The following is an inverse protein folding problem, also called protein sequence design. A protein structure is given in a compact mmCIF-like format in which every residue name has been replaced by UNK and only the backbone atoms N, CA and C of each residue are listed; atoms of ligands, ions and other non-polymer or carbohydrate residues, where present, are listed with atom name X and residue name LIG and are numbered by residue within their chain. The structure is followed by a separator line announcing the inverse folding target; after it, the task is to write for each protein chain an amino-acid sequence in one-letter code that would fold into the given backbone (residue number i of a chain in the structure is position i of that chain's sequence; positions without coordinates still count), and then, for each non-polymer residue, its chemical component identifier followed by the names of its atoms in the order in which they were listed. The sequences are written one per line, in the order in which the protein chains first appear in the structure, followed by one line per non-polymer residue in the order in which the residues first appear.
data_IF_834760166210
#
_entry.id   IF_834760166210
#
_cell.length_a   1.000
_cell.length_b   1.000
_cell.length_c   1.000
_cell.angle_alpha   90.00
_cell.angle_beta   90.00
_cell.angle_gamma   90.00
#
_symmetry.space_group_name_H-M   'P 1'
#
loop_
_entity.id
_entity.type
_entity.pdbx_description
1 polymer ?
#
# COMPACT_ATOMS: atom_id res chain seq x y z
N UNK A 1 7.41 6.74 -24.09
CA UNK A 1 6.54 7.96 -24.36
C UNK A 1 7.42 8.78 -23.47
N UNK A 2 8.34 9.83 -24.75
CA UNK A 2 8.82 11.08 -24.30
C UNK A 2 7.82 12.06 -23.49
N UNK A 3 7.22 12.11 -22.67
CA UNK A 3 6.12 12.68 -21.77
C UNK A 3 7.17 13.79 -20.78
N UNK A 4 6.55 15.22 -20.12
CA UNK A 4 7.67 15.74 -19.82
C UNK A 4 7.48 15.02 -18.51
N UNK A 5 8.76 15.66 -17.48
CA UNK A 5 9.06 14.67 -16.36
C UNK A 5 7.90 14.72 -15.57
N UNK A 6 7.49 16.11 -15.28
CA UNK A 6 5.98 15.81 -14.54
C UNK A 6 4.78 15.37 -14.95
N UNK A 7 4.34 14.91 -16.38
CA UNK A 7 3.75 13.61 -16.93
C UNK A 7 4.31 12.44 -16.19
N UNK A 8 4.94 12.10 -16.65
CA UNK A 8 5.79 10.81 -16.19
C UNK A 8 5.65 10.81 -14.70
N UNK A 9 5.93 11.64 -13.82
CA UNK A 9 5.67 11.57 -12.53
C UNK A 9 4.02 11.34 -12.05
N UNK A 10 3.55 11.77 -12.89
CA UNK A 10 1.89 11.60 -12.47
C UNK A 10 1.07 10.32 -12.96
N UNK A 11 2.16 10.19 -14.61
CA UNK A 11 1.85 8.33 -15.17
C UNK A 11 2.61 7.25 -13.27
N UNK A 12 3.59 7.34 -13.12
CA UNK A 12 3.89 6.66 -11.81
C UNK A 12 2.95 6.42 -11.02
N UNK A 13 2.25 8.26 -10.64
CA UNK A 13 1.31 7.78 -9.03
C UNK A 13 0.24 7.10 -9.33
N UNK A 14 -0.43 6.92 -10.60
CA UNK A 14 -1.34 5.94 -11.23
C UNK A 14 -1.11 4.56 -11.22
N UNK A 15 0.54 4.35 -11.71
CA UNK A 15 0.27 2.95 -11.89
C UNK A 15 1.08 2.38 -10.59
N UNK A 16 2.10 2.81 -10.57
CA UNK A 16 3.74 2.41 -9.11
C UNK A 16 2.42 2.29 -7.95
N UNK A 17 1.49 3.23 -7.21
CA UNK A 17 1.61 3.77 -6.08
C UNK A 17 0.42 3.25 -5.41
N UNK A 18 -0.56 3.13 -6.62
CA UNK A 18 -1.86 2.21 -6.07
C UNK A 18 -2.15 1.37 -5.24
N UNK A 19 -1.28 -0.04 -4.68
CA UNK A 19 -1.59 -0.92 -3.99
C UNK A 19 -1.19 -0.39 -2.38
N UNK A 20 0.19 0.21 -2.71
CA UNK A 20 0.61 0.90 -1.08
C UNK A 20 -0.12 2.45 -0.54
N UNK A 21 -0.92 2.76 -1.50
CA UNK A 21 -1.60 3.85 -1.35
C UNK A 21 -2.66 3.75 -1.06
N UNK A 22 -2.95 2.38 -0.98
CA UNK A 22 -4.85 2.16 -0.09
C UNK A 22 -4.43 1.46 1.04
N UNK A 23 -2.99 0.99 1.51
CA UNK A 23 -3.07 0.43 2.90
C UNK A 23 -3.09 1.21 3.87
N UNK A 24 -3.17 1.99 3.79
CA UNK A 24 -4.25 3.16 5.46
C UNK A 24 -5.52 3.03 5.42
N UNK A 25 -5.76 2.05 4.58
CA UNK A 25 -7.81 1.57 5.02
C UNK A 25 -7.76 0.60 5.79
N UNK A 26 -6.73 -0.11 5.78
CA UNK A 26 -6.45 -1.45 6.53
C UNK A 26 -5.59 -1.75 7.38
N UNK A 27 -4.57 -0.88 7.39
CA UNK A 27 -3.37 -1.22 8.24
C UNK A 27 -4.19 -1.36 9.56
N UNK A 28 -4.07 0.05 9.99
CA UNK A 28 -4.29 0.20 11.50
C UNK A 28 -5.95 -0.48 11.73
N UNK A 29 -6.73 -0.25 11.23
CA UNK A 29 -7.70 -1.12 11.86
C UNK A 29 -7.21 -2.56 11.48
N UNK A 30 -6.75 -3.57 10.79
CA UNK A 30 -6.13 -4.75 11.42
C UNK A 30 -5.30 -4.45 12.46
N UNK A 31 -4.26 -3.69 12.61
CA UNK A 31 -3.65 -3.96 13.77
C UNK A 31 -3.97 -3.63 15.09
N UNK A 32 -4.87 -3.04 15.24
CA UNK A 32 -6.12 -2.69 16.58
C UNK A 32 -7.50 -3.34 16.44
N UNK A 33 -7.37 -4.48 15.09
CA UNK A 33 -8.57 -5.34 15.77
C UNK A 33 -8.65 -6.13 16.62
N UNK A 34 -10.04 -6.44 17.82
CA UNK A 34 -10.35 -6.54 18.13
C UNK A 34 -9.45 -8.42 18.65
N UNK A 35 -9.73 -9.32 17.69
CA UNK A 35 -9.00 -10.71 17.45
C UNK A 35 -7.38 -10.47 17.95
N UNK A 36 -7.08 -9.57 17.50
CA UNK A 36 -5.64 -9.48 18.04
C UNK A 36 -5.49 -9.54 19.62
N UNK A 37 -6.31 -8.66 20.36
CA UNK A 37 -6.03 -8.68 21.60
C UNK A 37 -5.58 -7.67 21.76
N UNK A 38 -5.00 -6.33 21.13
CA UNK A 38 -4.26 -5.30 20.97
C UNK A 38 -5.15 -3.87 21.09
N UNK A 39 -5.09 -3.21 22.43
CA UNK A 39 -5.91 -2.00 22.74
C UNK A 39 -5.01 -0.78 22.54
N UNK A 40 -6.21 -0.43 21.59
CA UNK A 40 -5.39 1.47 21.47
C UNK A 40 -4.99 2.20 22.60
N UNK A 41 -4.22 1.73 23.21
CA UNK A 41 -4.19 2.76 24.66
C UNK A 41 -2.95 3.61 23.76
N UNK A 42 -2.34 4.72 24.37
CA UNK A 42 -1.34 5.41 23.67
C UNK A 42 0.24 4.95 23.54
N UNK A 43 0.71 3.78 25.00
CA UNK A 43 1.85 3.24 24.36
C UNK A 43 1.98 2.53 23.35
N UNK A 44 0.60 1.74 23.06
CA UNK A 44 0.48 0.71 21.64
C UNK A 44 0.37 1.44 20.40
N UNK A 45 -0.32 2.86 20.22
CA UNK A 45 -0.68 3.23 19.07
C UNK A 45 0.77 4.17 18.83
N UNK A 46 1.67 4.69 20.15
CA UNK A 46 2.83 5.20 19.62
C UNK A 46 3.96 4.13 19.34
N UNK A 47 4.03 3.40 19.73
CA UNK A 47 4.60 1.59 19.39
C UNK A 47 4.37 1.37 17.74
N UNK A 48 3.10 1.20 17.72
CA UNK A 48 2.73 0.67 16.11
C UNK A 48 3.74 1.72 14.97
N UNK A 49 2.95 3.03 15.65
CA UNK A 49 3.31 4.15 14.69
C UNK A 49 4.58 4.09 14.59
N UNK A 50 6.06 3.60 15.70
CA UNK A 50 6.96 3.88 15.18
C UNK A 50 7.25 2.35 14.27
N UNK A 51 6.66 1.48 14.39
CA UNK A 51 6.80 0.37 13.70
C UNK A 51 6.88 0.82 12.14
N UNK A 52 5.59 1.01 11.73
CA UNK A 52 5.04 1.63 10.38
C UNK A 52 5.74 2.79 9.89
N UNK A 53 6.19 4.04 10.48
CA UNK A 53 7.19 4.93 10.10
C UNK A 53 8.52 4.32 9.69
N UNK A 54 8.98 3.31 10.55
CA UNK A 54 10.40 2.67 10.38
C UNK A 54 10.22 1.11 9.16
N UNK A 55 9.09 1.01 9.36
CA UNK A 55 9.23 0.04 8.46
C UNK A 55 9.08 0.66 6.58
N UNK A 56 8.08 1.54 6.76
CA UNK A 56 7.81 2.12 5.66
C UNK A 56 9.21 3.20 5.05
N UNK A 57 10.60 3.18 5.86
CA UNK A 57 11.77 4.35 5.50
C UNK A 57 12.67 3.51 5.30
N UNK A 58 13.07 2.10 6.21
CA UNK A 58 13.59 0.96 5.88
C UNK A 58 13.17 0.50 4.40
N UNK A 59 11.94 -0.56 4.51
CA UNK A 59 11.48 -0.97 3.28
C UNK A 59 11.73 -0.42 1.99
N UNK A 60 10.69 0.59 2.49
CA UNK A 60 10.06 0.82 0.83
C UNK A 60 11.24 2.50 0.52
N UNK A 61 11.79 2.88 1.35
CA UNK A 61 12.67 4.11 1.03
C UNK A 61 13.85 3.57 0.66
N UNK A 62 14.60 3.09 2.09
CA UNK A 62 16.30 2.62 1.88
C UNK A 62 16.12 1.15 1.04
N UNK A 63 15.20 0.46 1.24
CA UNK A 63 15.93 -0.67 0.42
C UNK A 63 14.96 -0.48 -0.94
N UNK A 64 13.98 -0.47 -1.37
CA UNK A 64 13.50 -0.54 -2.35
C UNK A 64 13.91 0.65 -3.30
N UNK A 65 13.44 1.69 -2.75
CA UNK A 65 13.76 3.07 -4.08
C UNK A 65 14.74 3.56 -3.95
N UNK A 66 15.81 3.49 -2.89
CA UNK A 66 17.52 4.05 -2.88
C UNK A 66 18.44 3.10 -3.44
N UNK A 67 18.15 1.65 -2.85
CA UNK A 67 18.90 0.59 -3.20
C UNK A 67 18.11 -0.36 -4.27
N UNK A 68 17.76 -1.26 -4.40
CA UNK A 68 16.93 -2.32 -4.96
C UNK A 68 16.45 -1.71 -6.36
N UNK A 69 15.92 -0.25 -6.67
CA UNK A 69 16.19 0.36 -7.76
C UNK A 69 17.37 0.42 -8.54
N UNK A 70 18.62 0.48 -7.62
CA UNK A 70 19.86 0.14 -8.66
C UNK A 70 20.45 -0.24 -9.19
N UNK A 71 19.38 -1.69 -8.76
CA UNK A 71 20.37 -3.14 -9.52
C UNK A 71 18.74 -3.48 -10.89
N UNK A 72 19.24 -2.71 -11.97
CA UNK A 72 18.70 -3.24 -12.65
C UNK A 72 19.37 -3.67 -14.00
N UNK A 73 18.45 -4.17 -15.23
CA UNK A 73 18.35 -4.96 -15.99
C UNK A 73 17.80 -4.25 -17.22
N UNK A 74 18.36 -3.47 -17.99
CA UNK A 74 18.87 -2.75 -19.24
C UNK A 74 17.68 -1.82 -18.89
N UNK A 75 17.42 -1.27 -17.53
CA UNK A 75 16.34 0.11 -17.23
C UNK A 75 14.66 -1.05 -16.65
N UNK A 76 14.63 -2.41 -17.11
CA UNK A 76 13.79 -2.89 -16.28
C UNK A 76 14.26 -3.40 -14.61
N UNK A 77 13.01 -3.34 -13.74
CA UNK A 77 13.41 -4.33 -12.56
C UNK A 77 12.67 -5.42 -12.56
N UNK A 78 12.13 -5.85 -11.06
CA UNK A 78 11.06 -6.74 -11.07
C UNK A 78 12.18 -8.15 -10.46
N UNK A 79 11.46 -9.29 -10.28
CA UNK A 79 11.76 -11.04 -10.07
C UNK A 79 12.36 -11.33 -11.18
N UNK A 80 11.64 -11.02 -12.80
CA UNK A 80 12.06 -11.47 -14.15
C UNK A 80 13.21 -10.89 -14.27
N UNK A 81 13.46 -9.04 -13.74
CA UNK A 81 15.01 -8.90 -14.23
C UNK A 81 15.95 -9.15 -13.64
N UNK A 82 15.90 -9.39 -12.16
CA UNK A 82 16.74 -10.55 -11.49
C UNK A 82 17.09 -12.04 -11.83
N UNK A 83 16.04 -12.54 -12.24
CA UNK A 83 16.29 -13.81 -12.57
C UNK A 83 17.00 -13.73 -14.09
N UNK A 84 16.64 -12.45 -14.91
CA UNK A 84 17.87 -13.11 -16.41
C UNK A 84 19.16 -11.78 -15.90
N UNK A 85 19.45 -11.24 -14.83
CA UNK A 85 20.60 -11.22 -14.57
C UNK A 85 21.22 -12.12 -14.02
N UNK A 86 20.44 -13.00 -13.36
CA UNK A 86 21.53 -14.54 -12.83
C UNK A 86 21.31 -15.46 -13.62
N UNK A 87 20.83 -15.29 -15.03
CA UNK A 87 21.23 -16.15 -16.05
C UNK A 87 22.21 -16.04 -16.61
N UNK A 88 22.91 -14.81 -16.67
CA UNK A 88 24.29 -14.16 -17.11
C UNK A 88 25.40 -14.71 -16.62
N UNK A 89 25.02 -15.09 -14.91
CA UNK A 89 25.84 -16.00 -13.80
C UNK A 89 25.80 -17.55 -14.24
N UNK A 90 26.53 -17.79 -15.11
CA UNK A 90 26.85 -19.01 -15.78
C UNK A 90 26.66 -20.17 -14.71
N UNK A 91 25.84 -20.40 -13.91
CA UNK A 91 25.62 -21.27 -12.63
C UNK A 91 26.17 -22.66 -13.22
N UNK A 92 27.62 -23.14 -12.91
CA UNK A 92 28.08 -24.61 -13.00
C UNK A 92 27.77 -25.76 -12.60
N UNK A 93 26.39 -25.82 -11.48
CA UNK A 93 25.93 -27.25 -10.86
C UNK A 93 24.22 -27.22 -11.19
N UNK A 94 24.37 -28.56 -11.58
CA UNK A 94 22.70 -29.00 -12.18
C UNK A 94 21.49 -28.52 -11.09
N UNK A 95 22.09 -28.76 -9.37
CA UNK A 95 21.56 -28.29 -8.15
C UNK A 95 20.94 -26.83 -7.84
N UNK A 96 22.31 -25.74 -8.44
CA UNK A 96 22.47 -24.45 -8.21
C UNK A 96 21.01 -23.93 -9.37
N UNK A 97 21.44 -25.04 -10.62
CA UNK A 97 19.72 -24.18 -11.45
C UNK A 97 18.33 -24.62 -11.08
N UNK A 98 18.11 -25.69 -10.16
CA UNK A 98 17.31 -26.40 -9.65
C UNK A 98 16.22 -25.53 -8.88
N UNK A 99 17.74 -25.01 -7.65
CA UNK A 99 17.01 -24.23 -6.46
C UNK A 99 16.50 -23.20 -7.31
N UNK A 100 17.35 -22.51 -7.88
CA UNK A 100 16.46 -20.87 -8.75
C UNK A 100 15.27 -21.36 -9.14
N UNK A 101 14.72 -22.48 -9.94
CA UNK A 101 13.77 -22.44 -10.55
C UNK A 101 12.67 -23.21 -9.72
N UNK A 102 13.07 -23.49 -8.21
CA UNK A 102 12.12 -23.82 -7.15
C UNK A 102 11.79 -22.33 -6.42
N UNK A 103 13.26 -21.61 -6.20
CA UNK A 103 12.87 -20.44 -5.74
C UNK A 103 12.01 -19.40 -6.64
N UNK A 104 12.46 -19.44 -7.73
CA UNK A 104 11.12 -18.66 -8.79
C UNK A 104 9.96 -18.42 -9.21
N UNK A 105 9.53 -20.35 -9.18
CA UNK A 105 8.12 -21.12 -9.04
C UNK A 105 7.67 -20.68 -7.90
N UNK A 106 8.32 -20.19 -6.70
CA UNK A 106 7.73 -20.24 -5.36
C UNK A 106 7.76 -18.73 -5.40
N UNK A 107 8.48 -17.51 -5.79
CA UNK A 107 8.29 -15.70 -6.01
C UNK A 107 6.76 -16.15 -6.83
N UNK A 108 6.82 -16.28 -7.54
CA UNK A 108 5.81 -16.18 -8.99
C UNK A 108 4.51 -16.68 -7.94
N UNK A 109 4.46 -17.81 -7.30
CA UNK A 109 3.22 -18.24 -6.70
C UNK A 109 2.69 -16.93 -5.46
N UNK A 110 3.84 -17.14 -4.65
CA UNK A 110 3.71 -15.86 -3.82
C UNK A 110 3.11 -14.49 -4.38
N UNK A 111 3.07 -14.09 -5.50
CA UNK A 111 2.58 -12.97 -6.51
C UNK A 111 1.58 -13.06 -7.57
N UNK A 112 0.89 -14.63 -7.67
CA UNK A 112 -0.07 -14.65 -7.18
C UNK A 112 -1.14 -14.90 -6.54
N UNK A 113 -0.84 -14.96 -5.34
CA UNK A 113 -1.55 -15.17 -4.02
C UNK A 113 -2.02 -13.56 -3.62
N UNK A 114 -0.67 -12.55 -3.62
CA UNK A 114 -0.90 -11.23 -3.16
C UNK A 114 -1.95 -10.69 -4.89
N UNK A 115 -1.57 -11.13 -5.89
CA UNK A 115 -2.88 -10.98 -7.12
C UNK A 115 -3.96 -11.12 -6.37
N UNK A 116 -4.30 -11.89 -6.37
CA UNK A 116 -5.61 -12.51 -5.67
C UNK A 116 -6.39 -11.76 -4.30
N UNK A 117 -5.92 -11.30 -3.21
CA UNK A 117 -6.24 -11.13 -1.91
C UNK A 117 -5.81 -9.32 -1.98
N UNK A 118 -4.65 -8.79 -2.43
CA UNK A 118 -4.91 -6.76 -2.31
C UNK A 118 -6.14 -6.48 -3.04
N UNK A 119 -6.95 -7.20 -4.35
CA UNK A 119 -8.19 -6.34 -4.70
C UNK A 119 -9.06 -6.93 -3.75
N UNK A 120 -9.29 -7.58 -3.32
CA UNK A 120 -9.86 -8.04 -2.82
C UNK A 120 -10.26 -7.30 -1.18
N UNK A 121 -9.37 -7.22 -0.59
CA UNK A 121 -9.39 -6.49 0.84
C UNK A 121 -9.36 -5.22 0.50
N UNK A 122 -8.54 -4.56 -0.78
CA UNK A 122 -8.56 -3.08 -0.69
C UNK A 122 -10.13 -2.16 -1.48
N UNK A 123 -10.77 -2.94 -1.92
CA UNK A 123 -11.82 -2.66 -2.45
C UNK A 123 -12.91 -3.25 -1.24
N UNK A 124 -12.91 -4.03 -0.27
CA UNK A 124 -13.90 -4.34 0.83
C UNK A 124 -13.39 -3.29 1.53
N UNK A 125 -12.61 -3.13 2.21
CA UNK A 125 -11.87 -1.59 2.55
C UNK A 125 -12.49 -0.91 2.53
N UNK A 126 -12.40 0.02 1.39
CA UNK A 126 -13.00 1.07 0.72
C UNK A 126 -14.54 1.15 0.69
N UNK A 127 -15.18 -0.07 0.63
CA UNK A 127 -16.72 -0.18 0.53
C UNK A 127 -17.17 0.02 2.05
N UNK A 128 -16.07 -0.44 2.59
CA UNK A 128 -16.78 -0.49 4.13
C UNK A 128 -16.49 0.99 4.66
N UNK A 129 -16.02 1.87 4.27
CA UNK A 129 -16.67 3.16 4.40
C UNK A 129 -17.84 3.68 4.54
N UNK A 130 -18.83 2.67 4.26
CA UNK A 130 -19.92 3.35 4.22
C UNK A 130 -21.02 3.14 5.17
N UNK A 131 -20.29 1.90 6.18
CA UNK A 131 -21.15 2.17 7.19
C UNK A 131 -21.23 3.36 8.27
N UNK A 132 -19.44 3.49 7.86
CA UNK A 132 -19.19 5.08 8.98
C UNK A 132 -20.08 6.21 8.18
N UNK A 133 -20.57 6.07 7.05
CA UNK A 133 -20.58 7.78 6.34
C UNK A 133 -22.19 7.57 6.23
N UNK A 134 -22.85 6.01 5.98
CA UNK A 134 -24.58 5.93 6.33
C UNK A 134 -24.59 4.78 7.06
N UNK A 135 -24.59 5.00 7.92
CA UNK A 135 -25.82 3.32 9.37
C UNK A 135 -27.03 3.28 8.82
N UNK A 136 -27.08 2.08 8.16
CA UNK A 136 -28.03 1.18 7.92
C UNK A 136 -27.57 0.77 6.88
N UNK A 137 -26.62 1.49 5.72
CA UNK A 137 -26.21 0.50 4.52
C UNK A 137 -24.92 -0.45 4.63
N UNK A 138 -25.13 -1.35 5.89
CA UNK A 138 -23.60 -2.36 6.07
C UNK A 138 -24.30 -3.44 5.63
N UNK A 139 -25.68 -3.93 5.42
CA UNK A 139 -25.85 -4.91 4.58
C UNK A 139 -25.06 -4.55 2.92
N UNK A 140 -25.30 -3.39 2.54
CA UNK A 140 -24.84 -3.03 0.94
C UNK A 140 -23.49 -3.55 0.52
N UNK A 141 -22.25 -3.60 1.70
CA UNK A 141 -21.14 -3.86 1.47
C UNK A 141 -20.57 -4.57 0.59
N UNK A 142 -20.73 -5.60 1.42
CA UNK A 142 -20.57 -7.19 0.46
C UNK A 142 -21.24 -6.71 -0.80
N UNK A 143 -22.42 -6.86 -1.06
CA UNK A 143 -22.65 -6.70 -2.55
C UNK A 143 -22.11 -5.68 -3.49
N UNK A 144 -22.04 -4.71 -3.01
CA UNK A 144 -21.23 -3.70 -3.53
C UNK A 144 -19.53 -3.65 -3.83
N UNK A 145 -19.17 -4.51 -2.86
CA UNK A 145 -17.88 -4.90 -3.60
C UNK A 145 -17.55 -5.75 -4.26
N UNK A 146 -18.58 -6.84 -4.18
CA UNK A 146 -18.79 -7.98 -5.19
C UNK A 146 -19.05 -7.08 -6.59
N UNK A 147 -19.91 -6.72 -6.94
CA UNK A 147 -20.47 -5.90 -8.34
C UNK A 147 -19.06 -4.88 -9.00
N UNK A 148 -18.28 -4.19 -7.68
CA UNK A 148 -17.00 -3.61 -8.05
C UNK A 148 -16.21 -4.61 -8.62
N UNK A 149 -15.85 -5.66 -7.81
CA UNK A 149 -14.51 -6.26 -8.41
C UNK A 149 -15.52 -7.34 -9.70
N UNK A 150 -16.53 -7.70 -10.23
CA UNK A 150 -16.91 -7.93 -10.90
C UNK A 150 -17.18 -7.44 -11.88
N UNK A 151 -17.45 -5.98 -12.06
CA UNK A 151 -17.40 -5.25 -12.95
C UNK A 151 -15.80 -5.20 -13.32
N UNK A 152 -14.62 -4.60 -12.22
CA UNK A 152 -13.12 -4.72 -12.47
C UNK A 152 -13.07 -5.57 -13.13
N UNK A 153 -13.22 -6.98 -12.82
CA UNK A 153 -12.86 -8.18 -13.78
C UNK A 153 -13.69 -8.33 -15.60
N UNK A 154 -14.56 -7.99 -15.45
CA UNK A 154 -15.26 -8.00 -16.70
C UNK A 154 -14.76 -6.78 -17.88
N UNK A 155 -14.15 -5.79 -17.21
CA UNK A 155 -14.21 -4.37 -18.37
C UNK A 155 -12.40 -4.92 -18.73
N UNK A 156 -11.43 -5.67 -17.06
CA UNK A 156 -10.23 -5.61 -17.90
C UNK A 156 -9.92 -6.53 -19.34
N UNK A 157 -10.58 -7.17 -20.04
CA UNK A 157 -10.48 -7.92 -21.39
C UNK A 157 -10.37 -6.77 -22.58
N UNK A 158 -10.85 -5.36 -21.75
CA UNK A 158 -10.59 -4.04 -22.89
C UNK A 158 -9.50 -3.57 -22.82
N UNK A 159 -8.20 -4.09 -22.11
CA UNK A 159 -7.04 -3.03 -21.69
C UNK A 159 -7.24 -1.88 -21.23
N UNK A 160 -6.30 -1.70 -20.49
CA UNK A 160 -5.69 -0.74 -19.66
C UNK A 160 -5.36 1.29 -20.08
N UNK A 161 -5.62 0.85 -21.57
CA UNK A 161 -4.76 2.04 -22.49
C UNK A 161 -5.54 2.49 -22.19
N UNK A 162 -6.61 3.17 -22.39
CA UNK A 162 -7.72 4.10 -22.58
C UNK A 162 -7.84 5.15 -20.98
N UNK A 163 -8.04 4.10 -20.02
CA UNK A 163 -8.35 4.73 -18.74
C UNK A 163 -6.92 5.10 -17.84
N UNK A 164 -5.65 4.33 -18.20
CA UNK A 164 -4.83 4.61 -17.92
C UNK A 164 -4.37 6.36 -17.56
N UNK A 165 -4.59 7.10 -18.13
CA UNK A 165 -4.95 8.35 -18.26
C UNK A 165 -5.27 9.58 -16.73
N UNK A 166 -5.96 8.71 -16.25
CA UNK A 166 -7.20 8.78 -14.99
C UNK A 166 -6.39 8.44 -14.45
N UNK A 167 -5.67 7.70 -14.34
CA UNK A 167 -4.91 6.91 -12.77
C UNK A 167 -4.45 7.57 -12.10
N UNK A 168 -3.36 8.53 -12.74
CA UNK A 168 -2.83 9.43 -11.88
C UNK A 168 -3.12 11.10 -11.18
N UNK A 169 -4.20 11.21 -12.20
CA UNK A 169 -5.14 12.29 -11.53
C UNK A 169 -6.20 11.77 -10.65
N UNK A 170 -6.65 11.03 -10.48
CA UNK A 170 -6.93 9.84 -9.01
C UNK A 170 -6.55 9.83 -8.38
N UNK A 171 -4.77 9.26 -8.27
CA UNK A 171 -4.21 9.10 -7.24
C UNK A 171 -3.53 10.20 -6.86
N UNK A 172 -3.44 11.20 -7.28
CA UNK A 172 -2.80 12.30 -7.14
C UNK A 172 -4.33 13.30 -5.85
N UNK A 173 -5.26 13.10 -6.42
CA UNK A 173 -6.60 14.03 -5.31
C UNK A 173 -6.43 13.15 -3.98
N UNK A 174 -6.05 11.63 -4.11
CA UNK A 174 -6.19 10.65 -3.21
C UNK A 174 -5.19 11.42 -1.99
N UNK A 175 -3.87 11.11 -2.35
CA UNK A 175 -2.41 10.91 -1.65
C UNK A 175 -2.63 12.58 -0.87
N UNK A 176 -3.52 13.84 -2.25
CA UNK A 176 -3.49 14.77 -1.39
C UNK A 176 -4.50 14.93 -0.42
N UNK A 177 -5.69 14.04 -0.56
CA UNK A 177 -6.85 14.21 0.25
C UNK A 177 -6.84 13.16 1.87
N UNK A 178 -5.82 12.18 1.72
CA UNK A 178 -5.54 11.40 3.01
C UNK A 178 -4.34 12.10 3.63
N UNK A 179 -3.71 12.73 2.85
CA UNK A 179 -2.04 13.35 3.23
C UNK A 179 -2.58 14.84 4.40
N UNK A 180 -3.40 15.53 3.49
CA UNK A 180 -4.26 16.84 4.32
C UNK A 180 -5.18 16.40 5.61
N UNK A 181 -6.10 15.24 5.51
CA UNK A 181 -6.82 14.71 6.48
C UNK A 181 -5.45 14.41 7.49
N UNK A 182 -4.66 13.23 7.27
CA UNK A 182 -3.73 13.06 8.21
C UNK A 182 -2.81 15.02 9.08
N UNK A 183 -2.41 15.71 7.95
CA UNK A 183 -1.81 16.99 8.47
C UNK A 183 -2.49 17.92 9.70
N UNK A 184 -4.27 18.11 9.15
CA UNK A 184 -4.75 18.45 10.56
C UNK A 184 -4.98 18.16 11.74
N UNK A 185 -4.43 16.69 11.92
CA UNK A 185 -4.84 15.99 12.51
C UNK A 185 -3.32 16.08 13.40
N UNK A 186 -2.52 15.79 12.63
CA UNK A 186 -1.09 16.44 13.05
C UNK A 186 -0.50 17.34 13.57
N UNK A 187 -1.32 18.46 13.56
CA UNK A 187 -1.42 19.80 13.51
C UNK A 187 -2.04 20.25 14.77
N UNK A 188 -3.13 19.44 15.28
CA UNK A 188 -4.24 19.18 16.31
C UNK A 188 -3.38 18.97 17.63
N UNK A 189 -2.71 17.81 17.25
CA UNK A 189 -1.26 17.28 18.00
C UNK A 189 -0.20 16.82 17.69
N UNK A 190 0.48 17.76 17.73
CA UNK A 190 2.04 17.77 17.77
C UNK A 190 2.75 16.46 18.47
N UNK A 191 2.27 15.83 19.58
CA UNK A 191 3.35 15.37 20.23
C UNK A 191 2.84 13.72 19.43
N UNK A 192 2.25 13.59 18.96
CA UNK A 192 2.33 11.97 18.13
C UNK A 192 3.67 12.27 17.51
N UNK A 193 4.28 13.15 16.72
CA UNK A 193 5.85 13.34 16.41
C UNK A 193 6.90 12.66 16.84
N UNK A 194 5.90 12.29 18.20
CA UNK A 194 7.40 11.37 19.17
C UNK A 194 7.63 10.42 18.16
N UNK A 195 6.01 9.62 18.24
CA UNK A 195 6.20 8.62 17.75
C UNK A 195 7.81 7.96 16.29
N UNK A 196 8.23 8.63 15.76
CA UNK A 196 9.07 8.79 14.95
C UNK A 196 10.39 8.21 15.53
N UNK A 197 10.31 7.96 17.10
CA UNK A 197 11.77 8.05 17.68
C UNK A 197 11.39 6.13 17.77
N UNK A 198 12.35 5.42 17.47
CA UNK A 198 12.43 4.20 17.37
C UNK A 198 12.50 3.28 18.96
N UNK A 199 12.67 4.06 19.48
CA UNK A 199 12.55 3.69 21.00
C UNK A 199 10.96 3.20 21.12
N UNK A 200 9.89 3.88 21.09
CA UNK A 200 8.87 3.47 20.64
C UNK A 200 8.08 2.09 20.09
N UNK A 201 8.86 1.41 19.42
CA UNK A 201 8.47 0.59 18.29
C UNK A 201 9.75 -0.42 19.53
N UNK A 202 10.82 -0.29 19.81
CA UNK A 202 11.51 -1.01 20.72
C UNK A 202 11.33 -1.53 22.17
N UNK A 203 10.27 -0.45 23.10
CA UNK A 203 9.49 -0.31 24.21
C UNK A 203 8.22 -1.58 23.59
N UNK A 204 7.59 -1.14 22.83
CA UNK A 204 6.39 -2.05 22.18
C UNK A 204 6.89 -3.47 22.48
N UNK A 205 8.16 -3.93 21.56
CA UNK A 205 8.79 -5.15 21.60
C UNK A 205 8.74 -5.61 22.91
N UNK A 206 9.33 -4.91 23.65
CA UNK A 206 9.82 -5.37 24.67
C UNK A 206 8.06 -5.60 26.00
N UNK A 207 7.93 -4.33 25.42
CA UNK A 207 6.48 -4.69 26.73
C UNK A 207 5.08 -5.77 26.28
N UNK A 208 5.37 -5.92 25.09
CA UNK A 208 4.02 -6.47 24.46
C UNK A 208 4.52 -7.78 23.91
N UNK A 209 5.86 -8.32 23.22
CA UNK A 209 6.23 -9.65 22.89
C UNK A 209 5.34 -9.89 21.93
N UNK A 210 4.76 -11.01 22.13
CA UNK A 210 3.79 -11.86 21.47
C UNK A 210 2.97 -11.20 20.57
N UNK A 211 2.37 -10.23 21.46
CA UNK A 211 1.14 -9.50 20.52
C UNK A 211 1.85 -8.35 19.49
N UNK A 212 3.51 -7.50 19.71
CA UNK A 212 3.55 -7.32 19.23
C UNK A 212 4.24 -8.10 17.81
N UNK A 213 4.83 -9.51 17.96
CA UNK A 213 4.93 -9.87 16.56
C UNK A 213 3.86 -10.51 15.82
N UNK A 214 2.59 -10.73 16.10
CA UNK A 214 1.34 -10.68 15.70
C UNK A 214 1.11 -9.17 15.25
N UNK A 215 1.07 -8.00 15.26
CA UNK A 215 0.91 -6.25 15.12
C UNK A 215 1.80 -6.42 14.16
N UNK A 216 3.41 -6.80 13.94
CA UNK A 216 4.19 -6.80 13.15
C UNK A 216 3.09 -7.42 11.54
N UNK A 217 2.94 -8.25 11.58
CA UNK A 217 2.32 -8.71 10.36
C UNK A 217 1.27 -8.02 9.92
N UNK A 218 0.19 -7.07 10.72
CA UNK A 218 -0.28 -5.71 10.61
C UNK A 218 0.15 -4.60 9.73
N UNK A 219 1.14 -4.74 10.60
CA UNK A 219 2.37 -3.27 10.03
C UNK A 219 2.95 -3.75 9.03
N UNK A 220 3.69 -5.02 8.00
CA UNK A 220 3.87 -5.64 6.90
C UNK A 220 2.68 -5.02 6.16
N UNK A 221 1.36 -4.70 6.24
CA UNK A 221 0.07 -4.71 5.47
C UNK A 221 0.60 -2.83 5.12
N UNK A 222 1.26 -2.35 5.53
CA UNK A 222 1.50 -0.88 5.42
C UNK A 222 2.74 -0.69 4.21
N UNK A 223 3.09 -1.72 3.93
CA UNK A 223 4.54 -1.52 2.88
C UNK A 223 4.61 -2.92 2.16
N UNK A 224 3.24 -3.23 1.95
CA UNK A 224 2.22 -4.17 0.92
C UNK A 224 2.78 -2.94 -0.71
N UNK A 225 2.89 -3.78 -1.97
CA UNK A 225 3.21 -2.95 -2.95
C UNK A 225 4.44 -2.03 -3.20
N UNK A 226 5.13 -2.21 -2.16
CA UNK A 226 6.77 -1.91 -2.23
C UNK A 226 7.27 -2.29 -3.70
N UNK A 227 6.90 -4.05 -3.88
CA UNK A 227 7.49 -4.78 -5.12
C UNK A 227 6.89 -4.10 -6.53
N UNK A 228 5.87 -3.68 -6.39
CA UNK A 228 5.59 -2.80 -7.52
C UNK A 228 6.13 -2.05 -8.54
N UNK A 229 6.55 -1.13 -7.01
CA UNK A 229 7.70 -0.03 -7.41
C UNK A 229 9.01 -0.64 -8.04
N UNK A 230 9.10 -1.82 -7.48
CA UNK A 230 10.61 -2.23 -8.43
C UNK A 230 10.34 -2.64 -10.22
N UNK A 231 8.64 -3.83 -9.91
CA UNK A 231 8.45 -4.31 -11.01
C UNK A 231 7.91 -3.35 -12.24
N UNK A 232 7.54 -1.81 -11.92
CA UNK A 232 7.06 -1.17 -13.12
C UNK A 232 8.31 -0.27 -13.70
N UNK A 233 9.75 -0.07 -12.71
CA UNK A 233 10.40 0.22 -13.44
C UNK A 233 10.63 0.71 -14.71
N UNK A 234 10.21 -0.76 -15.65
CA UNK A 234 10.55 -0.38 -16.70
C UNK A 234 9.62 0.32 -17.61
N UNK A 235 8.63 0.99 -17.10
CA UNK A 235 7.98 1.67 -17.83
C UNK A 235 8.06 3.13 -17.81
N UNK A 236 8.45 3.58 -16.05
CA UNK A 236 8.59 4.91 -16.08
C UNK A 236 10.09 4.79 -15.45
N UNK A 237 11.23 4.35 -15.48
CA UNK A 237 12.22 4.44 -15.14
C UNK A 237 12.18 5.03 -13.31
N UNK A 238 13.57 4.96 -12.98
CA UNK A 238 13.75 5.41 -11.47
C UNK A 238 13.41 7.36 -10.78
N UNK A 239 13.41 7.66 -12.31
CA UNK A 239 13.69 9.21 -11.48
C UNK A 239 11.95 9.48 -11.13
N UNK A 240 11.30 9.41 -12.00
CA UNK A 240 9.70 9.63 -11.67
C UNK A 240 9.16 9.23 -10.80
N UNK A 241 9.06 7.39 -10.58
CA UNK A 241 9.27 6.89 -9.19
C UNK A 241 9.55 7.80 -7.62
N UNK A 242 10.90 8.55 -7.90
CA UNK A 242 11.69 8.71 -6.79
C UNK A 242 10.80 10.37 -6.34
N UNK A 243 10.61 11.21 -7.16
CA UNK A 243 10.07 11.89 -7.29
C UNK A 243 8.35 12.06 -6.90
N UNK A 244 7.58 11.07 -7.37
CA UNK A 244 6.22 10.74 -7.02
C UNK A 244 6.41 10.42 -5.01
N UNK A 245 7.65 9.49 -4.86
CA UNK A 245 7.61 8.57 -3.46
C UNK A 245 7.63 9.71 -2.17
N UNK A 246 8.89 10.95 -2.66
CA UNK A 246 9.48 11.84 -1.55
C UNK A 246 8.86 13.22 -1.99
N UNK A 247 8.36 13.03 -2.99
CA UNK A 247 7.38 14.68 -3.30
C UNK A 247 6.07 14.39 -2.83
N UNK A 248 5.23 13.32 -2.70
CA UNK A 248 4.04 13.19 -2.48
C UNK A 248 3.32 11.74 -1.53
N UNK A 249 3.98 10.62 -2.28
CA UNK A 249 3.27 9.35 -1.39
C UNK A 249 3.75 9.19 -0.13
N UNK A 250 5.22 9.45 0.32
CA UNK A 250 5.72 9.38 1.50
C UNK A 250 4.94 9.88 2.62
N UNK A 251 5.04 11.39 2.00
CA UNK A 251 4.47 12.61 2.91
C UNK A 251 2.90 12.32 3.37
N UNK A 252 2.15 11.78 2.00
CA UNK A 252 0.71 11.51 2.72
C UNK A 252 0.20 10.20 3.43
N UNK A 253 0.79 9.40 2.96
CA UNK A 253 1.28 8.03 3.79
C UNK A 253 1.38 8.06 5.67
N UNK A 254 2.67 8.74 5.56
CA UNK A 254 3.14 9.41 7.21
C UNK A 254 2.05 9.72 8.06
N UNK A 255 1.63 10.99 7.18
CA UNK A 255 1.10 11.83 7.97
C UNK A 255 -0.59 11.23 8.10
N UNK A 256 -0.91 10.51 7.18
CA UNK A 256 -2.22 9.59 7.55
C UNK A 256 -2.31 9.10 8.58
N UNK A 257 -1.05 8.07 8.57
CA UNK A 257 -0.90 7.09 9.67
C UNK A 257 -1.07 8.15 10.67
N UNK A 258 -0.21 8.92 11.19
CA UNK A 258 0.18 9.59 12.13
C UNK A 258 -1.55 10.60 12.52
N UNK A 259 -2.30 10.59 11.63
CA UNK A 259 -3.14 11.17 12.08
C UNK A 259 -4.91 10.45 12.59
N UNK A 260 -4.04 9.33 11.85
CA UNK A 260 -4.93 8.08 12.21
C UNK A 260 -4.49 7.68 13.82
N UNK A 261 -3.74 7.83 14.39
CA UNK A 261 -2.90 7.49 15.50
C UNK A 261 -3.66 8.65 16.42
N UNK A 262 -3.62 9.62 16.49
CA UNK A 262 -4.26 10.58 16.95
C UNK A 262 -5.55 10.47 17.66
N UNK A 263 -6.13 10.24 16.27
CA UNK A 263 -7.53 9.84 16.57
C UNK A 263 -7.44 8.42 17.12
N UNK A 264 -7.17 7.41 17.85
CA UNK A 264 -6.98 6.28 18.12
C UNK A 264 -6.42 6.58 19.84
N UNK A 265 -5.46 7.56 19.83
CA UNK A 265 -5.57 7.85 21.20
C UNK A 265 -6.44 8.63 22.13
N UNK A 266 -6.99 9.59 20.82
CA UNK A 266 -8.27 10.24 21.74
C UNK A 266 -9.85 9.52 21.83
N UNK A 267 -10.15 8.98 21.07
CA UNK A 267 -11.13 7.83 20.89
C UNK A 267 -10.65 6.28 20.47
N UNK A 268 -10.96 5.35 21.71
CA UNK A 268 -10.56 4.10 21.51
C UNK A 268 -11.53 3.14 20.38
N UNK A 269 -13.27 3.91 20.68
CA UNK A 269 -14.17 3.48 19.81
C UNK A 269 -13.88 3.50 17.76
N UNK A 270 -12.99 4.54 18.11
CA UNK A 270 -12.30 4.81 16.54
C UNK A 270 -11.57 3.53 15.40
N UNK A 271 -11.30 2.93 16.70
CA UNK A 271 -10.57 1.28 16.03
C UNK A 271 -11.69 0.47 14.97
N UNK A 272 -12.84 0.75 15.18
CA UNK A 272 -13.54 -0.08 13.90
C UNK A 272 -13.28 0.96 12.55
N UNK A 273 -13.17 2.42 12.40
CA UNK A 273 -12.66 2.17 10.86
C UNK A 273 -11.71 3.92 11.04
N UNK A 274 -10.81 3.43 11.95
CA UNK A 274 -10.05 4.51 11.87
C UNK A 274 -9.34 5.57 10.52
N UNK A 275 -9.34 5.34 9.45
CA UNK A 275 -9.15 5.98 8.34
C UNK A 275 -10.27 6.73 7.93
N UNK A 276 -11.75 6.28 7.71
CA UNK A 276 -12.98 6.94 7.58
C UNK A 276 -13.23 7.73 8.75
N UNK A 277 -13.33 7.95 10.12
CA UNK A 277 -13.36 8.46 11.02
C UNK A 277 -12.37 9.75 11.05
N UNK A 278 -11.32 9.68 10.57
CA UNK A 278 -9.91 11.06 10.15
C UNK A 278 -11.16 12.26 9.61
N UNK A 279 -11.92 11.55 8.57
CA UNK A 279 -12.44 12.59 7.36
C UNK A 279 -13.49 13.30 8.60
N UNK A 280 -13.76 14.69 8.57
CA UNK A 280 -15.18 14.94 8.99
C UNK A 280 -16.43 14.43 8.35
N UNK A 281 -17.32 14.81 8.97
CA UNK A 281 -19.52 13.81 8.26
C UNK A 281 -19.45 14.47 7.27
N UNK A 282 -19.19 15.47 6.67
CA UNK A 282 -19.72 15.99 5.21
C UNK A 282 -18.71 15.21 4.34
N UNK A 283 -17.26 15.10 4.51
CA UNK A 283 -16.70 14.20 3.59
C UNK A 283 -15.94 13.26 3.60
N UNK A 284 -16.83 12.62 4.38
CA UNK A 284 -16.59 10.76 4.14
C UNK A 284 -17.62 9.83 3.17
N UNK A 285 -18.98 10.71 2.98
CA UNK A 285 -18.95 10.13 1.48
C UNK A 285 -18.41 10.21 0.25
N UNK A 286 -17.45 11.66 0.10
CA UNK A 286 -16.73 11.71 -1.05
C UNK A 286 -15.11 11.15 -0.60
N UNK A 287 -15.01 10.58 0.45
CA UNK A 287 -13.54 10.09 0.49
C UNK A 287 -13.85 8.02 -0.09
N UNK A 288 -14.92 8.17 0.91
CA UNK A 288 -15.54 6.29 0.25
C UNK A 288 -15.62 6.43 -1.21
N UNK A 289 -16.14 7.10 -2.00
CA UNK A 289 -16.14 7.34 -3.38
C UNK A 289 -14.44 7.36 -3.80
N UNK A 290 -13.86 8.39 -3.51
CA UNK A 290 -12.23 8.45 -3.70
C UNK A 290 -11.28 7.20 -3.49
N UNK A 291 -11.43 6.79 -2.58
CA UNK A 291 -10.86 5.38 -1.84
C UNK A 291 -11.63 4.17 -2.35
N UNK A 292 -12.93 3.92 -2.93
CA UNK A 292 -13.73 2.75 -4.41
C UNK A 292 -12.83 2.98 -5.76
N UNK A 293 -11.99 4.64 -6.28
CA UNK A 293 -11.62 4.96 -7.00
C UNK A 293 -10.09 4.36 -6.84
N UNK A 294 -9.49 4.76 -5.92
CA UNK A 294 -8.44 4.60 -5.91
C UNK A 294 -8.09 2.78 -5.60
N UNK A 295 -8.78 2.00 -4.99
CA UNK A 295 -8.71 0.73 -4.81
C UNK A 295 -8.82 -0.30 -5.64
N UNK A 296 -9.82 0.80 -6.74
CA UNK A 296 -9.87 -0.40 -7.99
C UNK A 296 -8.80 0.17 -8.95
N UNK A 297 -7.95 1.12 -9.02
CA UNK A 297 -6.76 1.47 -9.69
C UNK A 297 -5.70 0.87 -9.14
N UNK A 298 -5.38 0.53 -7.90
CA UNK A 298 -4.71 -0.56 -7.33
C UNK A 298 -4.76 -1.72 -7.87
N UNK A 299 -5.67 -2.50 -7.75
CA UNK A 299 -6.30 -3.58 -8.42
C UNK A 299 -5.99 -4.34 -9.71
N UNK A 300 -6.27 -2.71 -10.25
CA UNK A 300 -5.48 -2.97 -11.84
C UNK A 300 -4.10 -3.61 -11.94
N UNK A 301 -3.39 -2.65 -11.42
CA UNK A 301 -2.46 -2.61 -11.46
C UNK A 301 -1.47 -4.25 -11.07
N UNK A 302 -1.79 -4.39 -10.06
CA UNK A 302 -1.31 -5.97 -8.99
C UNK A 302 -2.20 -6.94 -10.36
N UNK A 303 -3.81 -6.84 -11.08
CA UNK A 303 -3.90 -7.95 -11.68
C UNK A 303 -3.17 -7.96 -12.74
N UNK A 304 -2.61 -6.52 -13.55
CA UNK A 304 -1.84 -6.54 -14.79
C UNK A 304 -0.46 -6.86 -14.61
N UNK A 305 0.30 -7.15 -13.27
CA UNK A 305 0.90 -7.62 -12.87
C UNK A 305 1.07 -9.61 -13.15
N UNK A 306 0.18 -9.77 -12.79
CA UNK A 306 0.04 -11.01 -12.90
C UNK A 306 -0.09 -11.95 -13.85
N UNK A 307 -0.43 -10.74 -15.01
CA UNK A 307 -0.60 -11.47 -16.68
C UNK A 307 0.50 -11.19 -17.20
N UNK A 308 1.10 -10.12 -16.74
CA UNK A 308 2.98 -10.18 -17.12
C UNK A 308 3.63 -11.21 -16.56
N UNK A 309 3.75 -11.68 -15.89
CA UNK A 309 4.30 -13.28 -15.45
C UNK A 309 3.51 -14.45 -15.95
N UNK A 310 2.62 -14.45 -16.12
CA UNK A 310 1.63 -15.59 -16.76
C UNK A 310 2.33 -15.63 -18.27
N UNK A 311 2.66 -14.49 -18.67
CA UNK A 311 2.90 -14.60 -20.24
C UNK A 311 4.29 -14.67 -20.27
N UNK A 312 5.22 -14.24 -19.29
CA UNK A 312 6.66 -14.74 -19.31
C UNK A 312 6.95 -15.94 -18.48
N UNK A 313 6.10 -16.91 -18.18
CA UNK A 313 6.52 -18.02 -17.62
C UNK A 313 6.20 -19.27 -19.18
#
# INVERSE_FOLDING_TARGET
MRGGAAALTLGALGVVFGDIGTSPLYAMKETFSEQHGLTPDPASVYGVLSLVFWAITIIVSVKYVLLIMRADNRGEGGIMALISLNQGASMKTSRGKWLLIALGVFGAALFYGDGMITPAISVLSAVEGLQVAAPGLERFVIPIALAILTTLFVFQHFGTGVVGRLFGPVMLVWFSSIGVLGLIRVIEEPSILKALSPTYGVAFFLDQGSIAFLALGSVVLAVTGAEALYADMGHFGRPPIRRAWFGLVLPALLLNYMGQGVLLVSDRGAAENPFFLLAPGWGQIPLVLLATLATVIASQAVISGAFSVTRQA
#
